data_IF_648876291980
#
_entry.id   IF_648876291980
#
_cell.length_a   1.000
_cell.length_b   1.000
_cell.length_c   1.000
_cell.angle_alpha   90.00
_cell.angle_beta   90.00
_cell.angle_gamma   90.00
#
_symmetry.space_group_name_H-M   'P 1'
#
loop_
_entity.id
_entity.type
_entity.pdbx_description
1 polymer ?
#
# COMPACT_ATOMS: atom_id res chain seq x y z
N UNK A 1 -56.87 31.37 -47.96
CA UNK A 1 -55.69 30.69 -47.40
C UNK A 1 -56.23 29.64 -46.31
N UNK A 2 -55.52 28.47 -46.60
CA UNK A 2 -55.03 27.43 -45.46
C UNK A 2 -55.95 26.64 -44.81
N UNK A 3 -56.74 25.61 -45.43
CA UNK A 3 -55.51 24.12 -45.08
C UNK A 3 -56.06 23.89 -44.00
N UNK A 4 -56.24 22.77 -43.08
CA UNK A 4 -57.10 21.67 -43.56
C UNK A 4 -56.80 20.96 -41.99
N UNK A 5 -57.26 19.52 -41.88
CA UNK A 5 -57.09 18.24 -40.95
C UNK A 5 -57.15 18.49 -39.52
N UNK A 6 -57.95 17.84 -38.69
CA UNK A 6 -57.89 16.93 -37.51
C UNK A 6 -57.60 15.21 -38.05
N UNK A 7 -57.24 14.67 -37.46
CA UNK A 7 -57.32 14.31 -35.76
C UNK A 7 -55.56 13.22 -35.16
N UNK A 8 -56.26 13.14 -33.30
CA UNK A 8 -56.04 11.52 -33.01
C UNK A 8 -55.42 11.13 -31.92
N UNK A 9 -55.92 10.48 -31.22
CA UNK A 9 -55.61 9.66 -29.96
C UNK A 9 -54.00 9.37 -30.59
N UNK A 10 -53.08 8.98 -29.14
CA UNK A 10 -52.18 8.39 -29.08
C UNK A 10 -51.63 7.65 -27.78
N UNK A 11 -52.51 6.56 -27.45
CA UNK A 11 -51.32 5.96 -26.47
C UNK A 11 -49.76 5.89 -26.74
N UNK A 12 -49.29 5.87 -25.69
CA UNK A 12 -48.18 5.28 -25.80
C UNK A 12 -47.66 4.95 -24.21
N UNK A 13 -47.45 3.79 -24.31
CA UNK A 13 -46.95 2.91 -23.22
C UNK A 13 -45.35 2.92 -23.06
N UNK A 14 -44.78 3.99 -22.61
CA UNK A 14 -42.98 4.02 -21.93
C UNK A 14 -43.35 2.73 -21.08
N UNK A 15 -42.76 1.98 -21.32
CA UNK A 15 -41.97 0.75 -21.12
C UNK A 15 -40.84 0.69 -20.80
N UNK A 16 -39.75 0.06 -20.27
CA UNK A 16 -38.06 0.17 -20.12
C UNK A 16 -37.87 1.62 -19.60
N UNK A 17 -36.47 1.56 -18.28
CA UNK A 17 -35.51 0.18 -17.78
C UNK A 17 -35.42 0.35 -16.69
N UNK A 18 -35.64 -0.13 -15.98
CA UNK A 18 -34.92 -0.56 -14.98
C UNK A 18 -33.64 -1.21 -14.60
N UNK A 19 -32.59 -0.65 -14.81
CA UNK A 19 -31.45 -0.61 -14.74
C UNK A 19 -31.01 -1.26 -13.19
N UNK A 20 -30.98 -2.19 -13.20
CA UNK A 20 -30.38 -2.96 -11.90
C UNK A 20 -28.38 -2.73 -12.13
N UNK A 21 -28.53 -1.68 -11.91
CA UNK A 21 -26.21 -1.58 -11.74
C UNK A 21 -26.35 -2.70 -10.72
N UNK A 22 -25.91 -4.17 -10.64
CA UNK A 22 -25.06 -4.65 -9.71
C UNK A 22 -23.90 -4.22 -10.20
N UNK A 23 -23.54 -3.63 -9.34
CA UNK A 23 -22.28 -3.10 -9.26
C UNK A 23 -21.26 -4.04 -8.72
N UNK A 24 -21.09 -4.83 -9.38
CA UNK A 24 -19.87 -6.55 -9.15
C UNK A 24 -18.56 -5.75 -8.44
N UNK A 25 -18.61 -6.13 -7.22
CA UNK A 25 -17.46 -5.63 -6.25
C UNK A 25 -16.14 -7.21 -6.61
N UNK A 26 -15.93 -6.50 -8.03
CA UNK A 26 -15.60 -7.66 -8.37
C UNK A 26 -13.67 -7.09 -8.68
N UNK A 27 -13.23 -7.85 -7.12
CA UNK A 27 -11.50 -7.59 -6.92
C UNK A 27 -11.00 -8.06 -8.14
N UNK A 28 -9.86 -7.22 -8.88
CA UNK A 28 -9.06 -7.06 -9.82
C UNK A 28 -8.08 -7.97 -9.56
N UNK A 29 -8.37 -9.08 -9.93
CA UNK A 29 -7.12 -10.58 -9.89
C UNK A 29 -6.19 -9.81 -10.37
N UNK A 30 -5.07 -9.41 -9.67
CA UNK A 30 -3.70 -8.83 -10.19
C UNK A 30 -2.80 -9.91 -10.87
N UNK A 31 -3.20 -11.27 -10.51
CA UNK A 31 -2.15 -12.09 -10.74
C UNK A 31 -0.78 -12.15 -10.46
N UNK A 32 0.30 -13.15 -10.69
CA UNK A 32 1.22 -13.12 -10.01
C UNK A 32 2.43 -12.48 -11.21
N UNK A 33 1.96 -12.01 -12.52
CA UNK A 33 2.86 -11.16 -13.61
C UNK A 33 2.72 -10.16 -13.59
N UNK A 34 1.96 -9.25 -12.84
CA UNK A 34 1.48 -8.03 -13.19
C UNK A 34 2.49 -7.29 -11.95
N UNK A 35 3.54 -6.22 -12.81
CA UNK A 35 4.11 -5.71 -12.36
C UNK A 35 4.71 -4.00 -12.54
N UNK A 36 3.60 -3.39 -11.71
CA UNK A 36 3.73 -1.53 -12.37
C UNK A 36 5.25 -1.56 -11.51
N UNK A 37 5.44 -0.51 -11.57
CA UNK A 37 6.60 0.58 -11.68
C UNK A 37 6.82 1.05 -9.97
N UNK A 38 7.91 1.14 -9.78
CA UNK A 38 8.49 0.80 -8.37
C UNK A 38 8.09 2.59 -7.72
N UNK A 39 7.11 2.61 -6.94
CA UNK A 39 6.87 4.17 -6.30
C UNK A 39 7.90 4.25 -4.93
N UNK A 40 8.42 5.39 -4.87
CA UNK A 40 9.32 5.85 -4.12
C UNK A 40 8.81 5.93 -2.21
N UNK A 41 9.77 5.33 -1.28
CA UNK A 41 9.19 5.44 0.01
C UNK A 41 9.92 6.99 0.38
N UNK A 42 9.44 7.62 1.04
CA UNK A 42 9.64 8.84 1.95
C UNK A 42 11.17 8.20 2.63
N UNK A 43 11.98 8.54 2.99
CA UNK A 43 13.42 8.36 3.25
C UNK A 43 13.31 8.87 5.26
N UNK A 44 13.63 8.48 5.63
CA UNK A 44 13.57 9.02 7.23
C UNK A 44 14.57 9.91 7.25
N UNK A 45 14.34 11.21 7.13
CA UNK A 45 15.31 12.18 7.30
C UNK A 45 16.24 12.13 8.16
N UNK A 46 18.00 11.37 8.02
CA UNK A 46 18.47 11.30 9.90
C UNK A 46 18.26 12.01 10.63
N UNK A 47 18.14 12.31 11.79
CA UNK A 47 18.33 13.54 13.02
C UNK A 47 19.24 14.09 12.33
N UNK A 48 19.36 15.34 12.42
CA UNK A 48 20.17 16.43 12.58
C UNK A 48 21.38 16.20 13.12
N UNK A 49 22.68 15.80 12.99
CA UNK A 49 23.52 15.65 14.62
C UNK A 49 23.62 16.93 15.20
N UNK A 50 23.33 16.49 16.48
CA UNK A 50 23.99 17.60 16.95
C UNK A 50 24.97 17.83 17.03
N UNK A 51 25.49 18.91 17.34
CA UNK A 51 27.10 19.31 17.53
C UNK A 51 27.96 18.69 18.25
N UNK A 52 28.95 17.88 17.91
CA UNK A 52 29.61 16.77 18.55
C UNK A 52 29.86 17.69 19.85
N UNK A 53 30.47 17.29 21.17
CA UNK A 53 31.30 17.71 22.29
C UNK A 53 32.39 17.71 21.70
N UNK A 54 33.36 18.67 21.95
CA UNK A 54 35.04 18.34 21.63
C UNK A 54 35.50 17.11 22.08
N UNK A 55 36.23 16.61 21.43
CA UNK A 55 37.17 14.60 21.16
C UNK A 55 38.22 14.75 22.08
N UNK A 56 38.03 14.17 24.05
CA UNK A 56 39.15 13.60 24.79
C UNK A 56 40.37 13.24 23.96
N UNK A 57 41.34 13.52 23.60
CA UNK A 57 42.44 12.34 23.21
C UNK A 57 42.60 11.48 23.85
N UNK A 58 42.62 9.94 23.32
CA UNK A 58 42.91 8.89 23.77
C UNK A 58 44.29 8.36 24.20
N UNK A 59 44.64 8.38 25.21
CA UNK A 59 46.23 8.37 25.64
C UNK A 59 46.54 6.69 24.56
N UNK A 60 48.30 7.18 24.08
CA UNK A 60 48.73 5.75 23.66
C UNK A 60 48.28 4.59 24.37
N UNK A 61 48.22 3.59 23.58
CA UNK A 61 48.46 2.13 23.72
C UNK A 61 49.83 1.32 23.69
N UNK A 62 50.22 1.32 24.54
CA UNK A 62 51.43 0.16 24.18
C UNK A 62 51.64 -1.47 23.39
N UNK A 63 52.28 -2.03 22.62
CA UNK A 63 52.25 -2.75 21.82
C UNK A 63 52.18 -4.29 23.44
N UNK A 64 51.51 -5.09 22.17
CA UNK A 64 50.69 -6.56 22.66
C UNK A 64 52.27 -7.69 22.86
N UNK A 65 52.82 -8.10 23.40
CA UNK A 65 54.00 -9.15 22.94
C UNK A 65 52.93 -10.33 22.83
N UNK A 66 53.36 -11.44 21.84
CA UNK A 66 52.90 -12.74 21.86
C UNK A 66 53.01 -13.57 23.22
N UNK A 67 53.01 -14.39 23.97
CA UNK A 67 52.71 -15.51 24.23
C UNK A 67 52.35 -17.12 23.62
N UNK A 68 53.32 -17.65 23.86
CA UNK A 68 52.89 -19.05 23.31
C UNK A 68 51.60 -20.21 23.98
N UNK A 69 50.72 -20.59 23.20
CA UNK A 69 49.64 -21.29 23.65
C UNK A 69 49.88 -22.63 23.84
N UNK A 70 49.37 -23.30 24.73
CA UNK A 70 49.72 -24.68 24.63
C UNK A 70 48.11 -25.85 24.50
N UNK A 71 48.81 -26.86 23.45
CA UNK A 71 47.94 -27.89 22.88
C UNK A 71 46.91 -27.99 23.82
N UNK A 72 45.72 -28.79 23.46
CA UNK A 72 44.16 -29.20 23.89
C UNK A 72 44.70 -30.59 23.95
N UNK A 73 43.97 -31.34 24.98
CA UNK A 73 44.15 -33.03 24.81
C UNK A 73 43.31 -33.48 23.52
N UNK A 74 43.91 -34.76 23.46
CA UNK A 74 42.49 -35.68 22.29
C UNK A 74 41.25 -36.25 23.40
N UNK A 75 40.67 -35.95 22.63
CA UNK A 75 39.26 -37.21 22.97
C UNK A 75 37.60 -36.78 23.11
N UNK A 76 36.90 -37.08 22.22
CA UNK A 76 35.91 -37.75 22.50
C UNK A 76 34.59 -37.38 21.56
N UNK A 77 33.95 -38.72 20.91
CA UNK A 77 33.62 -38.30 19.36
C UNK A 77 31.90 -37.82 19.62
N UNK A 78 31.30 -36.66 18.96
CA UNK A 78 29.98 -36.44 19.17
C UNK A 78 29.20 -37.80 18.69
N UNK A 79 27.94 -37.84 19.43
CA UNK A 79 26.40 -38.94 18.65
C UNK A 79 26.04 -37.82 17.39
N UNK A 80 25.82 -38.72 16.67
CA UNK A 80 25.18 -38.09 15.90
C UNK A 80 23.96 -37.65 15.52
N UNK A 81 23.79 -36.48 14.77
CA UNK A 81 22.47 -35.74 14.53
C UNK A 81 21.38 -36.62 13.55
N UNK A 82 20.20 -36.26 14.30
CA UNK A 82 19.23 -36.95 13.10
C UNK A 82 19.21 -35.95 12.01
N UNK A 83 19.45 -36.58 10.72
CA UNK A 83 19.17 -36.39 9.64
C UNK A 83 17.82 -35.38 9.75
N UNK A 84 18.76 -34.15 8.61
CA UNK A 84 18.17 -32.65 8.47
C UNK A 84 16.40 -33.30 7.82
N UNK A 85 15.63 -32.80 8.27
CA UNK A 85 14.35 -33.29 7.55
C UNK A 85 13.78 -32.03 6.45
N UNK A 86 13.87 -32.64 4.97
CA UNK A 86 14.27 -31.78 3.79
C UNK A 86 13.34 -30.94 4.34
N UNK A 87 13.32 -29.34 3.98
CA UNK A 87 12.46 -28.28 3.89
C UNK A 87 11.28 -28.66 3.17
N UNK A 88 10.08 -28.59 4.32
CA UNK A 88 8.80 -28.77 2.82
C UNK A 88 8.57 -27.79 1.72
N UNK A 89 7.95 -28.02 0.65
CA UNK A 89 7.89 -27.15 -0.65
C UNK A 89 7.08 -26.23 0.01
N UNK A 90 7.71 -24.85 0.07
CA UNK A 90 7.46 -23.98 0.04
C UNK A 90 6.24 -23.32 -1.05
N UNK A 91 4.87 -23.86 -0.91
CA UNK A 91 3.65 -23.08 -1.46
C UNK A 91 3.52 -21.67 -2.47
N UNK A 92 3.71 -21.44 -3.14
CA UNK A 92 4.67 -20.16 -3.90
C UNK A 92 3.10 -19.26 -3.71
N UNK A 93 2.39 -19.74 -3.73
CA UNK A 93 0.63 -19.02 -3.17
C UNK A 93 -0.23 -19.08 -2.03
N UNK A 94 1.07 -19.60 -1.01
CA UNK A 94 0.48 -19.50 0.47
C UNK A 94 1.25 -18.04 0.98
N UNK A 95 1.97 -17.27 0.67
CA UNK A 95 2.69 -16.24 1.11
C UNK A 95 1.92 -15.00 0.21
N UNK A 96 0.67 -15.16 -0.60
CA UNK A 96 0.47 -14.23 -0.88
C UNK A 96 -0.83 -13.86 -0.62
N UNK A 97 -1.33 -12.18 0.02
CA UNK A 97 -2.11 -11.49 0.66
C UNK A 97 -2.90 -10.96 -0.39
N UNK A 98 -4.09 -11.24 -0.76
CA UNK A 98 -4.85 -9.66 -1.23
C UNK A 98 -5.26 -9.07 -0.23
N UNK A 99 -5.31 -7.86 -0.58
CA UNK A 99 -6.19 -6.46 0.33
C UNK A 99 -6.49 -5.62 -0.61
N UNK A 100 -7.41 -5.03 0.24
CA UNK A 100 -8.81 -3.70 -1.17
C UNK A 100 -8.86 -2.55 0.24
N UNK A 101 -9.39 -1.73 -0.51
CA UNK A 101 -10.02 -0.67 0.12
C UNK A 101 -10.80 0.52 -1.12
N UNK A 102 -12.39 0.71 -0.66
CA UNK A 102 -13.34 1.55 -0.85
C UNK A 102 -12.77 2.92 -0.75
N UNK A 103 -12.01 3.64 -1.33
CA UNK A 103 -11.75 5.23 -1.23
C UNK A 103 -13.35 6.37 -1.06
N UNK A 104 -13.60 6.91 -0.29
CA UNK A 104 -14.65 7.57 0.39
C UNK A 104 -14.40 9.03 0.67
N UNK A 105 -14.82 10.25 0.19
CA UNK A 105 -15.09 11.75 0.61
C UNK A 105 -15.41 11.81 2.20
N UNK A 106 -16.31 11.14 2.44
CA UNK A 106 -16.84 10.96 4.08
C UNK A 106 -15.73 10.37 4.85
N UNK A 107 -15.01 9.39 4.11
CA UNK A 107 -13.50 9.18 5.42
C UNK A 107 -12.48 10.41 5.24
N UNK A 108 -12.42 10.90 4.59
CA UNK A 108 -11.52 12.23 4.98
C UNK A 108 -11.48 12.76 6.34
N UNK A 109 -10.41 13.14 6.88
CA UNK A 109 -10.52 14.10 8.05
C UNK A 109 -10.23 15.39 8.22
N UNK A 110 -11.06 16.81 8.21
CA UNK A 110 -12.27 16.46 8.09
C UNK A 110 -12.70 16.12 6.98
N UNK A 111 -14.04 15.16 6.36
CA UNK A 111 -14.56 14.74 5.45
C UNK A 111 -14.88 15.85 4.42
N UNK A 112 -14.04 15.80 3.46
CA UNK A 112 -14.31 16.56 1.85
C UNK A 112 -16.28 16.73 1.31
N UNK A 113 -16.35 17.66 0.76
CA UNK A 113 -17.74 18.13 0.35
C UNK A 113 -16.81 17.91 -1.49
N UNK A 114 -17.28 16.11 -0.99
CA UNK A 114 -17.30 16.07 -2.77
C UNK A 114 -17.54 14.71 -3.15
N UNK A 115 -18.45 14.60 -4.12
CA UNK A 115 -18.99 13.32 -4.80
C UNK A 115 -17.93 12.23 -5.53
N UNK A 116 -16.16 12.35 -5.17
CA UNK A 116 -15.55 11.53 -5.68
C UNK A 116 -15.44 10.03 -4.87
N UNK A 117 -15.30 9.22 -5.46
CA UNK A 117 -15.27 7.96 -5.32
C UNK A 117 -13.97 7.63 -5.53
N UNK A 118 -13.63 6.45 -5.01
CA UNK A 118 -12.60 4.99 -5.60
C UNK A 118 -12.18 4.13 -5.42
N UNK A 119 -11.25 3.27 -5.99
CA UNK A 119 -11.11 1.58 -5.45
C UNK A 119 -9.56 1.48 -5.35
N UNK A 120 -9.41 0.54 -4.72
CA UNK A 120 -7.37 0.51 -4.85
C UNK A 120 -7.98 -1.27 -4.40
N UNK A 121 -7.09 -1.99 -5.23
CA UNK A 121 -6.53 -3.47 -5.24
C UNK A 121 -5.36 -3.77 -5.01
N UNK A 122 -5.09 -4.58 -3.92
CA UNK A 122 -3.54 -4.67 -4.16
C UNK A 122 -3.51 -6.31 -3.53
N UNK A 123 -1.90 -7.02 -4.19
CA UNK A 123 -1.58 -7.94 -3.49
C UNK A 123 0.03 -7.79 -2.60
N UNK A 124 0.23 -8.52 -1.85
CA UNK A 124 1.49 -8.62 -1.12
C UNK A 124 1.56 -10.01 -0.96
N UNK A 125 3.49 -10.24 -1.10
CA UNK A 125 4.23 -11.27 -1.25
C UNK A 125 4.72 -11.22 -0.16
N UNK A 126 4.73 -12.02 1.07
CA UNK A 126 5.43 -12.04 1.91
C UNK A 126 6.70 -12.68 2.04
N UNK A 127 6.85 -13.58 1.10
CA UNK A 127 8.62 -14.12 0.69
C UNK A 127 9.27 -13.15 0.11
N UNK A 128 8.79 -12.12 -0.48
CA UNK A 128 9.39 -10.84 -0.89
C UNK A 128 9.49 -9.39 -0.60
N UNK A 129 8.15 -9.44 0.18
CA UNK A 129 7.77 -8.14 0.81
C UNK A 129 7.52 -7.36 -0.32
N UNK A 130 7.30 -7.60 -1.32
CA UNK A 130 6.51 -6.93 -2.47
C UNK A 130 4.81 -6.65 -2.16
N UNK A 131 4.99 -5.57 -2.03
CA UNK A 131 3.72 -4.99 -2.56
C UNK A 131 3.14 -4.50 -3.56
N UNK A 132 2.25 -4.66 -4.12
CA UNK A 132 1.69 -4.23 -5.80
C UNK A 132 -0.08 -3.88 -5.53
N UNK A 133 -0.14 -2.86 -6.23
CA UNK A 133 -1.73 -1.87 -6.18
C UNK A 133 -1.94 -1.61 -7.47
N UNK A 134 -3.28 -1.82 -7.78
CA UNK A 134 -4.08 -0.63 -8.59
C UNK A 134 -5.21 0.16 -7.74
N UNK A 135 -5.04 1.18 -8.76
CA UNK A 135 -6.31 2.54 -8.07
C UNK A 135 -7.12 3.05 -8.90
N UNK A 136 -8.37 2.98 -8.96
CA UNK A 136 -8.88 3.88 -9.79
C UNK A 136 -9.99 4.94 -9.01
N UNK A 137 -10.73 6.15 -9.90
CA UNK A 137 -11.31 6.72 -8.71
C UNK A 137 -12.42 7.50 -10.05
N UNK A 138 -13.21 8.19 -9.57
CA UNK A 138 -14.24 8.77 -10.09
C UNK A 138 -14.78 10.11 -9.37
N UNK A 139 -15.66 11.04 -10.22
CA UNK A 139 -16.45 12.37 -9.61
C UNK A 139 -15.44 13.23 -8.91
N UNK A 140 -14.10 13.31 -9.08
CA UNK A 140 -13.25 14.16 -8.21
C UNK A 140 -13.76 15.33 -8.75
N UNK A 141 -13.38 16.57 -7.59
CA UNK A 141 -14.05 17.73 -7.51
C UNK A 141 -12.53 18.46 -7.94
N UNK A 142 -11.06 18.00 -8.61
CA UNK A 142 -9.96 18.64 -9.09
C UNK A 142 -9.29 17.54 -9.58
N UNK A 143 -7.95 18.05 -10.25
CA UNK A 143 -6.98 17.52 -10.90
C UNK A 143 -6.26 17.03 -9.32
N UNK A 144 -5.87 15.22 -9.18
CA UNK A 144 -4.89 14.59 -8.31
C UNK A 144 -3.55 15.31 -7.74
N UNK A 145 -3.21 16.45 -6.78
CA UNK A 145 -2.16 16.35 -6.62
C UNK A 145 -1.24 15.56 -6.15
N UNK A 146 -1.54 14.81 -5.15
CA UNK A 146 -0.82 13.52 -4.50
C UNK A 146 -1.58 12.79 -4.22
N UNK A 147 -1.16 11.30 -4.14
CA UNK A 147 -1.39 10.04 -3.71
C UNK A 147 -0.57 9.13 -2.62
N UNK A 148 -0.77 9.06 -1.72
CA UNK A 148 -0.34 8.58 -0.22
C UNK A 148 -0.68 7.30 0.16
N UNK A 149 -0.13 6.09 0.72
CA UNK A 149 0.15 5.48 2.51
C UNK A 149 0.30 6.61 3.14
N UNK A 150 -0.83 6.16 4.07
CA UNK A 150 0.25 6.43 5.32
C UNK A 150 -0.22 5.65 6.60
N UNK A 151 0.60 5.66 7.70
CA UNK A 151 0.33 4.44 8.51
C UNK A 151 1.52 4.49 9.34
N UNK A 152 1.25 4.21 10.37
CA UNK A 152 0.44 3.16 11.21
C UNK A 152 -0.39 4.40 11.33
N UNK A 153 -2.13 3.83 11.55
CA UNK A 153 -3.15 4.17 11.97
C UNK A 153 -4.07 3.67 12.07
N UNK A 154 -4.32 3.58 12.96
CA UNK A 154 -5.92 2.88 13.06
C UNK A 154 -6.56 3.83 12.48
N UNK A 155 -7.87 3.39 12.48
CA UNK A 155 -9.34 3.46 11.28
C UNK A 155 -9.88 4.99 12.17
N UNK A 156 -9.55 5.88 11.01
CA UNK A 156 -10.51 7.17 11.90
C UNK A 156 -8.88 8.41 12.67
N UNK A 157 -7.54 7.43 12.30
CA UNK A 157 -6.93 8.47 13.05
C UNK A 157 -5.81 8.51 11.71
N UNK A 158 -4.79 9.93 12.17
CA UNK A 158 -4.03 10.62 11.07
C UNK A 158 -2.92 9.47 11.42
N UNK A 159 -1.85 9.02 10.60
CA UNK A 159 -0.64 8.52 10.21
C UNK A 159 0.25 9.29 9.51
N UNK A 160 1.96 8.94 10.03
CA UNK A 160 2.59 10.34 9.05
C UNK A 160 2.74 9.15 7.03
N UNK A 161 3.32 9.94 6.24
CA UNK A 161 3.02 9.01 5.13
C UNK A 161 4.07 8.54 4.78
N UNK A 162 3.97 7.14 4.69
CA UNK A 162 5.20 5.89 4.56
C UNK A 162 5.55 5.52 2.97
N UNK A 163 4.15 5.78 2.43
CA UNK A 163 4.62 5.95 0.85
C UNK A 163 4.13 6.88 -0.20
N UNK A 164 4.89 7.90 -1.09
CA UNK A 164 4.50 8.82 -1.94
C UNK A 164 4.37 8.39 -2.70
N UNK A 165 3.28 8.66 -4.39
CA UNK A 165 3.16 8.02 -5.40
C UNK A 165 3.76 9.06 -6.57
N UNK A 166 5.07 8.71 -7.36
CA UNK A 166 4.98 9.88 -8.40
C UNK A 166 3.96 10.16 -9.14
N UNK A 167 3.64 11.26 -9.69
CA UNK A 167 3.04 11.30 -10.69
C UNK A 167 3.68 11.23 -12.24
N UNK A 168 2.64 11.04 -13.11
CA UNK A 168 1.52 11.76 -13.75
C UNK A 168 0.34 10.97 -12.89
N UNK A 169 -0.38 11.88 -12.41
CA UNK A 169 -2.17 10.87 -12.13
C UNK A 169 -2.72 10.86 -13.52
N UNK A 170 -3.62 9.53 -13.65
CA UNK A 170 -4.67 9.42 -14.55
C UNK A 170 -6.08 9.13 -13.93
N UNK A 171 -6.91 8.29 -14.87
CA UNK A 171 -8.28 8.04 -13.80
C UNK A 171 -7.64 6.63 -13.10
N UNK A 172 -6.67 6.11 -13.61
CA UNK A 172 -6.36 4.74 -13.28
C UNK A 172 -4.92 4.57 -12.48
N UNK A 173 -4.28 4.65 -11.77
CA UNK A 173 -2.75 4.20 -11.32
C UNK A 173 -2.46 3.10 -11.12
N UNK A 174 -1.07 2.62 -10.98
CA UNK A 174 -0.75 1.11 -11.02
C UNK A 174 0.50 1.52 -9.85
N UNK A 175 1.33 0.54 -9.02
CA UNK A 175 2.66 1.20 -8.40
C UNK A 175 2.60 -0.04 -7.38
N UNK A 176 4.30 -0.16 -7.39
CA UNK A 176 4.56 -1.08 -6.35
C UNK A 176 5.99 -0.80 -5.36
N UNK A 177 6.07 -1.29 -4.09
CA UNK A 177 7.11 -0.97 -3.60
C UNK A 177 7.64 -2.28 -2.58
N UNK A 178 8.81 -2.40 -2.26
CA UNK A 178 8.92 -3.46 -1.17
C UNK A 178 9.25 -2.86 -0.35
N UNK A 179 8.44 -3.76 0.42
CA UNK A 179 8.32 -3.53 2.23
C UNK A 179 9.41 -3.16 2.90
N UNK A 180 9.46 -2.49 4.01
CA UNK A 180 10.43 -3.24 5.19
C UNK A 180 9.54 -4.05 6.26
N UNK A 181 9.96 -4.90 7.26
CA UNK A 181 9.54 -5.83 8.27
C UNK A 181 8.26 -5.31 8.52
N UNK A 182 8.69 -4.05 9.06
CA UNK A 182 7.79 -3.19 10.44
C UNK A 182 6.58 -2.95 9.11
N UNK A 183 6.61 -2.18 7.98
CA UNK A 183 5.51 -1.30 7.23
C UNK A 183 4.47 -3.04 7.20
N UNK A 184 5.36 -4.51 6.84
CA UNK A 184 4.57 -5.29 6.33
C UNK A 184 3.79 -5.55 7.42
N UNK A 185 4.50 -5.70 8.90
CA UNK A 185 3.21 -5.56 9.97
C UNK A 185 2.32 -4.60 9.77
N UNK A 186 2.75 -3.45 9.97
CA UNK A 186 1.52 -2.62 9.56
C UNK A 186 0.50 -2.48 8.58
N UNK A 187 0.81 -3.03 7.79
CA UNK A 187 -0.09 -3.15 6.42
C UNK A 187 -0.84 -4.29 6.53
N UNK A 188 -0.52 -5.83 7.11
CA UNK A 188 -1.31 -6.57 7.23
C UNK A 188 -2.11 -6.56 8.51
N UNK A 189 -1.89 -5.75 9.33
CA UNK A 189 -2.42 -5.43 10.45
C UNK A 189 -3.83 -3.81 10.10
N UNK A 190 -3.57 -4.25 8.78
CA UNK A 190 -4.60 -3.02 8.46
C UNK A 190 -4.66 -1.54 8.79
N UNK A 191 -3.09 -1.28 9.06
CA UNK A 191 -3.21 0.24 10.12
C UNK A 191 -2.81 1.04 8.35
N UNK A 192 -3.08 0.75 7.56
CA UNK A 192 -2.57 1.66 6.53
C UNK A 192 -4.26 2.13 5.86
N UNK A 193 -3.62 3.61 5.36
CA UNK A 193 -4.63 3.92 4.36
C UNK A 193 -4.14 4.66 3.38
N UNK A 194 -5.07 4.58 2.53
CA UNK A 194 -4.57 6.04 0.87
C UNK A 194 -5.12 6.92 1.36
N UNK A 195 -4.84 8.32 0.81
CA UNK A 195 -5.13 9.75 1.03
C UNK A 195 -4.79 9.92 -0.24
N UNK A 196 -5.77 10.87 -1.36
CA UNK A 196 -5.47 10.91 -1.83
C UNK A 196 -5.40 12.38 -2.35
N UNK A 197 -4.88 13.27 -3.02
CA UNK A 197 -5.21 14.85 -2.60
C UNK A 197 -5.44 15.58 -3.89
N UNK A 198 -6.48 16.34 -4.09
CA UNK A 198 -6.37 17.22 -5.33
C UNK A 198 -6.65 19.16 -5.05
N UNK A 199 -6.57 19.53 -6.59
CA UNK A 199 -5.88 20.77 -6.02
C UNK A 199 -7.44 21.57 -5.14
N UNK A 200 -8.72 20.88 -5.30
CA UNK A 200 -9.95 21.53 -4.75
C UNK A 200 -9.74 21.13 -2.81
N UNK A 201 -8.76 19.66 -2.97
CA UNK A 201 -8.97 19.05 -1.47
C UNK A 201 -7.42 19.06 -1.44
N UNK A 202 -6.56 19.74 -0.63
CA UNK A 202 -5.04 19.50 -0.86
C UNK A 202 -5.06 19.06 0.96
N UNK A 203 -5.76 18.85 1.46
CA UNK A 203 -5.66 17.96 2.82
C UNK A 203 -6.11 16.37 2.42
N UNK A 204 -6.47 16.28 1.33
CA UNK A 204 -7.27 14.86 1.12
C UNK A 204 -8.70 14.88 0.69
N UNK A 205 -8.80 14.78 -0.35
CA UNK A 205 -10.44 14.28 -1.10
C UNK A 205 -10.91 13.02 -0.76
N UNK A 206 -9.83 11.87 -0.67
CA UNK A 206 -10.94 10.57 -0.79
C UNK A 206 -9.55 9.86 0.04
N UNK A 207 -10.38 8.93 1.14
CA UNK A 207 -9.23 7.86 2.19
C UNK A 207 -10.06 6.45 2.16
N UNK A 208 -9.82 5.85 2.63
CA UNK A 208 -10.08 4.18 2.60
C UNK A 208 -8.39 3.93 3.17
N UNK A 209 -9.44 2.94 4.75
CA UNK A 209 -8.67 2.25 5.39
C UNK A 209 -8.23 0.84 4.40
N UNK A 210 -6.41 0.08 4.18
CA UNK A 210 -6.18 -1.18 3.74
C UNK A 210 -7.42 -2.00 4.86
N UNK A 211 -7.35 -3.29 4.39
CA UNK A 211 -7.68 -4.74 5.16
C UNK A 211 -7.21 -5.76 3.74
N UNK A 212 -7.39 -6.91 4.60
CA UNK A 212 -6.95 -8.13 3.96
C UNK A 212 -8.24 -8.46 3.73
N UNK A 213 -8.48 -9.26 2.34
CA UNK A 213 -9.18 -9.95 1.70
C UNK A 213 -9.55 -11.32 1.79
N UNK A 214 -10.47 -11.80 2.65
CA UNK A 214 -10.18 -13.41 2.93
C UNK A 214 -11.11 -13.95 1.64
#
# INVERSE_FOLDING_TARGET
MSTFTFPSSRSTLVLLALAVLVGGCASVDLGPRYNPPPVRMPQTTPPAQAPMPPVAQPSAVPPVQPMPQALPPIGTPPVGVPGAVPPAPIDPQASVVTLSTRLDAANTLPPARSSGTGQLDAIYDANTRLFRWKASWSGLSGAITGAQFHGPADQGQNGPATLVWPGPFGPKYEGRATLTPEQAVDLMGGRWYLNVQTTANPGGELRGQLHVVH
#
